data_IF_923420609318
#
_entry.id   IF_923420609318
#
_cell.length_a   1.000
_cell.length_b   1.000
_cell.length_c   1.000
_cell.angle_alpha   90.00
_cell.angle_beta   90.00
_cell.angle_gamma   90.00
#
_symmetry.space_group_name_H-M   'P 1'
#
loop_
_entity.id
_entity.type
_entity.pdbx_description
1 polymer ?
#
# COMPACT_ATOMS: atom_id res chain seq x y z
N UNK A 1 42.46 -41.62 -4.12
CA UNK A 1 41.68 -40.36 -4.78
C UNK A 1 40.53 -39.39 -4.06
N UNK A 2 41.06 -38.41 -3.73
CA UNK A 2 40.31 -37.33 -2.32
C UNK A 2 39.45 -36.67 -3.48
N UNK A 3 38.43 -36.77 -3.32
CA UNK A 3 37.09 -35.89 -4.11
C UNK A 3 36.90 -34.29 -3.19
N UNK A 4 37.31 -33.58 -3.62
CA UNK A 4 37.64 -31.77 -2.94
C UNK A 4 36.52 -31.62 -3.46
N UNK A 5 35.41 -31.57 -2.79
CA UNK A 5 34.05 -30.86 -2.83
C UNK A 5 34.27 -29.53 -2.73
N UNK A 6 34.73 -28.34 -3.70
CA UNK A 6 35.12 -27.18 -3.55
C UNK A 6 33.24 -26.67 -3.69
N UNK A 7 33.66 -26.15 -1.60
CA UNK A 7 32.17 -25.68 -1.32
C UNK A 7 32.28 -24.34 -1.71
N UNK A 8 31.23 -23.68 -3.22
CA UNK A 8 31.25 -22.37 -3.43
C UNK A 8 31.13 -21.34 -2.52
N UNK A 9 31.45 -20.19 -2.70
CA UNK A 9 31.38 -19.06 -1.96
C UNK A 9 30.06 -18.77 -1.88
N UNK A 10 29.27 -18.27 -0.66
CA UNK A 10 28.03 -17.66 -0.27
C UNK A 10 28.13 -16.42 -1.26
N UNK A 11 27.09 -16.48 -2.11
CA UNK A 11 27.08 -14.77 -2.57
C UNK A 11 26.69 -13.71 -1.89
N UNK A 12 27.36 -12.77 -1.76
CA UNK A 12 27.30 -11.57 -1.29
C UNK A 12 25.97 -11.36 -1.64
N UNK A 13 25.30 -10.05 -0.50
CA UNK A 13 24.05 -9.16 -0.73
C UNK A 13 24.29 -8.52 -1.95
N UNK A 14 25.01 -7.82 -2.50
CA UNK A 14 25.11 -7.24 -3.46
C UNK A 14 25.17 -7.80 -4.71
N UNK A 15 25.54 -8.80 -4.69
CA UNK A 15 25.56 -10.16 -6.06
C UNK A 15 24.12 -10.58 -6.55
N UNK A 16 23.06 -10.97 -4.85
CA UNK A 16 22.06 -11.62 -4.72
C UNK A 16 21.19 -10.35 -6.10
N UNK A 17 21.46 -9.03 -5.58
CA UNK A 17 20.32 -8.41 -5.71
C UNK A 17 20.81 -8.01 -7.39
N UNK A 18 22.26 -7.47 -7.36
CA UNK A 18 22.13 -7.71 -9.08
C UNK A 18 22.00 -8.17 -10.35
N UNK A 19 21.89 -10.20 -9.86
CA UNK A 19 21.15 -10.77 -10.10
C UNK A 19 19.98 -10.72 -10.34
N UNK A 20 18.97 -10.73 -9.18
CA UNK A 20 17.29 -10.14 -9.20
C UNK A 20 16.77 -9.27 -10.27
N UNK A 21 17.78 -8.31 -10.05
CA UNK A 21 17.83 -7.02 -11.33
C UNK A 21 17.98 -7.27 -12.63
N UNK A 22 18.94 -8.46 -13.18
CA UNK A 22 19.35 -8.84 -14.17
C UNK A 22 18.29 -9.73 -14.56
N UNK A 23 17.32 -10.60 -13.55
CA UNK A 23 16.94 -11.69 -14.04
C UNK A 23 14.89 -10.74 -14.43
N UNK A 24 14.81 -9.70 -13.44
CA UNK A 24 13.91 -8.44 -13.90
C UNK A 24 13.53 -8.21 -15.32
N UNK A 25 14.79 -7.66 -15.84
CA UNK A 25 15.18 -6.82 -16.97
C UNK A 25 15.10 -7.91 -17.92
N UNK A 26 14.99 -9.40 -17.92
CA UNK A 26 14.97 -10.48 -18.72
C UNK A 26 13.26 -10.76 -19.11
N UNK A 27 12.59 -10.92 -17.66
CA UNK A 27 11.02 -11.09 -17.68
C UNK A 27 10.74 -9.98 -18.16
N UNK A 28 11.28 -8.83 -18.30
CA UNK A 28 10.52 -7.50 -18.93
C UNK A 28 10.51 -7.44 -20.16
N UNK A 29 11.62 -7.74 -20.69
CA UNK A 29 12.33 -7.92 -22.39
C UNK A 29 11.65 -9.36 -23.11
N UNK A 30 11.43 -10.32 -22.39
CA UNK A 30 11.10 -11.57 -23.06
C UNK A 30 10.17 -12.71 -22.45
N UNK A 31 10.03 -12.04 -21.40
CA UNK A 31 8.99 -12.81 -20.16
C UNK A 31 7.61 -13.36 -20.97
N UNK A 32 7.16 -14.30 -21.27
CA UNK A 32 6.02 -14.57 -21.25
C UNK A 32 5.27 -14.59 -20.35
N UNK A 33 3.51 -14.41 -20.88
CA UNK A 33 3.02 -14.86 -19.58
C UNK A 33 2.90 -15.47 -18.35
N UNK A 34 2.82 -16.78 -19.18
CA UNK A 34 3.52 -18.44 -18.46
C UNK A 34 5.01 -18.39 -17.62
N UNK A 35 5.83 -17.03 -18.33
CA UNK A 35 7.22 -16.91 -16.91
C UNK A 35 6.55 -16.08 -16.12
N UNK A 36 5.53 -15.05 -16.07
CA UNK A 36 4.95 -13.95 -14.87
C UNK A 36 4.26 -14.62 -14.14
N UNK A 37 3.33 -15.89 -14.50
CA UNK A 37 2.90 -16.43 -13.55
C UNK A 37 3.79 -17.74 -12.50
N UNK A 38 4.78 -17.88 -13.28
CA UNK A 38 5.66 -18.92 -12.54
C UNK A 38 6.77 -17.62 -11.53
N UNK A 39 6.35 -16.77 -11.89
CA UNK A 39 7.93 -15.63 -11.26
C UNK A 39 7.73 -15.92 -9.86
N UNK A 40 8.63 -15.28 -8.93
CA UNK A 40 8.67 -14.87 -7.56
C UNK A 40 8.49 -13.85 -7.36
N UNK A 41 7.57 -13.51 -6.06
CA UNK A 41 6.90 -11.83 -6.03
C UNK A 41 7.86 -11.14 -5.68
N UNK A 42 9.43 -11.24 -5.22
CA UNK A 42 10.06 -10.60 -5.44
C UNK A 42 10.93 -10.41 -6.79
N UNK A 43 10.63 -11.18 -7.28
CA UNK A 43 11.07 -10.49 -9.06
C UNK A 43 10.21 -9.76 -9.57
N UNK A 44 9.12 -10.07 -9.13
CA UNK A 44 7.81 -9.33 -10.12
C UNK A 44 8.01 -8.07 -9.36
N UNK A 45 8.41 -7.77 -8.05
CA UNK A 45 8.25 -6.21 -7.55
C UNK A 45 9.22 -5.56 -8.03
N UNK A 46 10.42 -6.35 -8.23
CA UNK A 46 11.76 -5.46 -9.07
C UNK A 46 11.75 -5.22 -10.34
N UNK A 47 10.69 -6.41 -11.07
CA UNK A 47 10.12 -5.90 -12.33
C UNK A 47 9.14 -4.85 -12.51
N UNK A 48 8.34 -4.70 -12.05
CA UNK A 48 7.42 -3.58 -11.75
C UNK A 48 8.18 -2.09 -11.40
N UNK A 49 8.94 -2.46 -10.70
CA UNK A 49 9.46 -1.41 -10.61
C UNK A 49 10.93 -0.28 -11.86
N UNK A 50 11.27 -1.58 -12.32
CA UNK A 50 11.95 -1.34 -13.97
C UNK A 50 11.23 -0.94 -15.05
N UNK A 51 10.25 -1.56 -14.86
CA UNK A 51 9.21 -1.29 -16.25
C UNK A 51 8.75 0.11 -15.55
N UNK A 52 8.00 0.26 -14.66
CA UNK A 52 7.77 2.37 -14.89
C UNK A 52 9.07 2.54 -14.65
N UNK A 53 10.51 2.47 -14.46
CA UNK A 53 11.54 3.91 -14.58
C UNK A 53 11.46 3.77 -15.64
N UNK A 54 11.90 2.60 -16.89
CA UNK A 54 11.92 2.36 -18.32
C UNK A 54 10.83 2.70 -19.12
N UNK A 55 9.40 3.17 -18.66
CA UNK A 55 8.30 3.81 -19.44
C UNK A 55 7.63 2.72 -20.42
N UNK A 56 7.59 1.12 -19.59
CA UNK A 56 7.13 0.26 -20.22
C UNK A 56 5.80 0.01 -19.73
N UNK A 57 4.64 0.88 -20.42
CA UNK A 57 3.15 0.78 -20.01
C UNK A 57 2.84 -0.50 -20.36
N UNK A 58 2.86 -1.50 -20.97
CA UNK A 58 2.56 -2.86 -21.23
C UNK A 58 3.09 -3.80 -20.37
N UNK A 59 4.12 -4.08 -20.18
CA UNK A 59 4.81 -4.91 -19.48
C UNK A 59 4.60 -4.37 -17.70
N UNK A 60 4.55 -3.05 -17.62
CA UNK A 60 3.58 -3.07 -15.79
C UNK A 60 2.62 -3.07 -16.18
N UNK A 61 1.59 -2.54 -17.25
CA UNK A 61 0.24 -3.45 -16.83
C UNK A 61 0.03 -4.58 -16.19
N UNK A 62 0.83 -5.77 -17.28
CA UNK A 62 0.81 -7.05 -16.95
C UNK A 62 1.42 -8.07 -15.89
N UNK A 63 2.39 -6.85 -15.21
CA UNK A 63 3.43 -7.52 -13.58
C UNK A 63 2.28 -7.15 -12.54
N UNK A 64 1.41 -5.82 -12.90
CA UNK A 64 0.97 -5.14 -11.71
C UNK A 64 -0.19 -6.21 -11.88
N UNK A 65 -0.96 -6.70 -12.96
CA UNK A 65 -2.25 -7.57 -13.04
C UNK A 65 -1.95 -8.71 -12.78
N UNK A 66 -0.95 -9.45 -12.64
CA UNK A 66 -0.17 -10.65 -11.82
C UNK A 66 0.06 -10.41 -10.50
N UNK A 67 0.39 -9.49 -9.83
CA UNK A 67 0.69 -9.71 -8.44
C UNK A 67 -0.97 -8.77 -7.60
N UNK A 68 -1.51 -8.20 -8.45
CA UNK A 68 -2.99 -8.37 -8.06
C UNK A 68 -3.70 -9.39 -8.04
N UNK A 69 -3.51 -9.92 -8.79
CA UNK A 69 -4.51 -11.69 -8.93
C UNK A 69 -3.96 -12.19 -7.78
N UNK A 70 -2.67 -12.41 -7.55
CA UNK A 70 -1.95 -12.96 -6.39
C UNK A 70 -2.74 -12.75 -4.80
N UNK A 71 -2.41 -11.07 -4.68
CA UNK A 71 -3.29 -10.78 -4.09
C UNK A 71 -4.63 -11.41 -3.98
N UNK A 72 -5.72 -11.34 -4.65
CA UNK A 72 -7.03 -11.46 -4.81
C UNK A 72 -7.21 -13.53 -4.50
N UNK A 73 -6.05 -14.08 -4.98
CA UNK A 73 -6.07 -15.53 -4.60
C UNK A 73 -5.69 -15.62 -3.09
N UNK A 74 -6.28 -16.26 -2.04
CA UNK A 74 -6.37 -16.58 -0.87
C UNK A 74 -5.49 -18.28 -1.16
N UNK A 75 -3.96 -18.03 -1.30
CA UNK A 75 -3.31 -19.00 -1.19
C UNK A 75 -3.76 -20.40 0.13
N UNK A 76 -3.13 -21.75 0.06
CA UNK A 76 -3.98 -22.48 0.89
C UNK A 76 -3.66 -22.42 2.47
N UNK A 77 -2.94 -21.00 2.69
CA UNK A 77 -2.91 -20.64 4.08
C UNK A 77 -4.19 -19.32 4.77
N UNK A 78 -5.28 -19.90 4.25
CA UNK A 78 -6.75 -18.68 4.09
C UNK A 78 -7.19 -19.69 5.51
N UNK A 79 -6.72 -20.17 6.58
CA UNK A 79 -7.47 -19.76 8.00
C UNK A 79 -6.61 -19.38 8.81
N UNK A 80 -6.63 -18.42 8.83
CA UNK A 80 -7.38 -17.75 10.62
C UNK A 80 -8.27 -16.87 10.39
N UNK A 81 -9.20 -18.62 10.70
CA UNK A 81 -11.27 -17.98 10.25
C UNK A 81 -11.08 -16.26 11.34
N UNK A 82 -11.26 -15.55 10.72
CA UNK A 82 -11.93 -13.76 11.69
C UNK A 82 -13.09 -14.87 12.43
N UNK A 83 -13.19 -14.24 13.91
CA UNK A 83 -14.05 -14.72 14.98
C UNK A 83 -15.56 -14.28 14.11
N UNK A 84 -16.28 -15.49 14.22
CA UNK A 84 -17.58 -15.14 13.37
C UNK A 84 -18.07 -14.09 13.36
N UNK A 85 -18.67 -14.20 11.96
CA UNK A 85 -19.63 -12.61 11.46
C UNK A 85 -20.56 -12.84 12.15
N UNK A 86 -21.24 -12.18 13.16
CA UNK A 86 -22.81 -12.74 13.52
C UNK A 86 -23.21 -12.46 12.21
N UNK A 87 -24.57 -13.23 12.16
CA UNK A 87 -25.93 -13.74 11.39
C UNK A 87 -26.95 -12.65 11.98
N UNK A 88 -26.72 -11.45 11.07
CA UNK A 88 -27.12 -10.52 11.42
C UNK A 88 -28.39 -10.90 10.53
N UNK A 89 -29.52 -10.95 11.79
CA UNK A 89 -30.80 -11.35 11.53
C UNK A 89 -31.95 -9.91 10.73
N UNK A 90 -32.34 -9.76 9.71
CA UNK A 90 -32.26 -8.18 9.58
C UNK A 90 -33.57 -7.53 10.23
N UNK A 91 -32.48 -7.02 11.22
CA UNK A 91 -33.62 -5.64 12.13
C UNK A 91 -34.05 -4.62 11.42
N UNK A 92 -34.83 -3.95 11.34
CA UNK A 92 -35.72 -2.69 10.14
C UNK A 92 -34.59 -1.53 10.19
N UNK A 93 -33.99 -1.35 8.72
CA UNK A 93 -33.66 0.17 8.36
C UNK A 93 -33.41 1.15 9.43
N UNK A 94 -32.33 0.87 9.88
CA UNK A 94 -30.99 1.90 10.04
C UNK A 94 -30.35 2.36 8.68
N UNK A 95 -30.29 3.38 8.41
CA UNK A 95 -29.70 4.47 7.63
C UNK A 95 -28.15 4.12 6.81
N UNK A 96 -27.95 4.13 5.83
CA UNK A 96 -26.83 3.65 5.46
C UNK A 96 -25.74 4.29 6.10
N UNK A 97 -24.70 4.00 6.87
CA UNK A 97 -23.63 4.73 6.96
C UNK A 97 -22.71 4.55 6.36
N UNK A 98 -22.59 5.63 5.52
CA UNK A 98 -21.57 6.12 4.03
C UNK A 98 -20.51 5.75 5.39
N UNK A 99 -19.72 4.56 4.92
CA UNK A 99 -17.98 4.70 5.59
C UNK A 99 -17.00 6.03 4.43
N UNK A 100 -17.24 7.32 4.40
CA UNK A 100 -16.50 8.01 3.84
C UNK A 100 -14.82 8.30 4.37
N UNK A 101 -14.21 7.97 3.24
CA UNK A 101 -12.82 7.56 3.50
C UNK A 101 -11.70 8.55 3.99
N UNK A 102 -12.34 9.45 4.96
CA UNK A 102 -11.46 10.74 5.06
C UNK A 102 -12.09 11.47 7.00
N UNK A 103 -11.33 12.00 6.98
CA UNK A 103 -12.15 12.54 8.49
C UNK A 103 -13.62 12.99 8.40
N UNK A 104 -13.90 12.64 9.84
CA UNK A 104 -15.36 13.56 9.48
C UNK A 104 -15.50 14.95 9.86
N UNK A 105 -16.33 15.62 9.40
CA UNK A 105 -16.90 17.04 8.96
C UNK A 105 -16.59 17.64 10.67
N UNK A 106 -16.78 16.93 11.23
CA UNK A 106 -16.49 17.49 12.68
C UNK A 106 -15.48 17.68 13.18
N UNK A 107 -14.51 17.02 12.74
CA UNK A 107 -13.06 16.61 12.56
C UNK A 107 -12.34 17.83 11.89
N UNK A 108 -13.08 18.04 11.01
CA UNK A 108 -11.98 19.00 9.65
C UNK A 108 -12.75 20.68 10.19
N UNK A 109 -13.94 20.97 11.10
CA UNK A 109 -14.38 22.06 11.39
C UNK A 109 -13.54 22.56 12.64
N UNK A 110 -13.58 21.65 13.24
CA UNK A 110 -12.46 21.58 14.80
C UNK A 110 -11.04 22.17 14.77
N UNK A 111 -10.48 21.49 13.15
CA UNK A 111 -9.36 21.57 13.10
C UNK A 111 -8.94 23.18 12.28
N UNK A 112 -10.19 23.63 11.49
CA UNK A 112 -10.12 24.57 10.72
C UNK A 112 -10.73 26.11 11.72
N UNK A 113 -11.31 26.13 12.66
CA UNK A 113 -11.69 26.84 13.89
C UNK A 113 -9.88 26.54 15.02
N UNK A 114 -9.27 25.91 15.10
CA UNK A 114 -7.80 25.88 15.90
C UNK A 114 -6.99 26.31 14.84
N UNK A 115 -6.89 26.31 13.79
CA UNK A 115 -6.10 27.12 12.89
C UNK A 115 -6.90 28.46 12.89
N UNK A 116 -7.50 28.87 12.97
CA UNK A 116 -8.41 30.33 12.65
C UNK A 116 -7.89 30.85 13.94
N UNK A 117 -8.15 30.47 15.26
CA UNK A 117 -7.56 30.39 16.67
C UNK A 117 -6.00 30.99 16.65
N UNK A 118 -5.10 30.38 15.14
CA UNK A 118 -4.00 30.78 15.74
C UNK A 118 -2.88 29.30 16.47
N UNK A 119 -3.39 28.62 16.24
CA UNK A 119 -3.18 27.19 17.19
C UNK A 119 -1.62 26.44 16.14
N UNK A 120 -0.81 26.43 16.89
CA UNK A 120 0.24 25.53 16.24
C UNK A 120 -0.08 24.54 15.53
N UNK A 121 0.53 23.49 14.28
CA UNK A 121 0.61 22.69 13.61
C UNK A 121 0.84 21.38 14.44
N UNK A 122 1.49 21.30 16.12
CA UNK A 122 1.54 20.90 17.11
C UNK A 122 -0.10 20.49 17.71
N UNK A 123 -0.71 21.53 17.90
CA UNK A 123 -2.00 21.45 18.89
C UNK A 123 -3.32 21.26 17.96
N UNK A 124 -3.04 21.61 16.84
CA UNK A 124 -4.08 20.86 15.66
C UNK A 124 -4.13 19.36 15.79
N UNK A 125 -2.86 18.63 15.57
CA UNK A 125 -2.27 17.57 15.39
C UNK A 125 -3.18 16.83 16.87
N UNK A 126 -2.98 17.15 17.76
CA UNK A 126 -3.53 16.42 18.98
C UNK A 126 -4.55 16.59 19.40
N UNK A 127 -5.45 17.84 18.67
CA UNK A 127 -6.50 18.09 19.37
C UNK A 127 -7.37 16.76 18.28
N UNK A 128 -7.07 16.61 16.81
CA UNK A 128 -7.28 15.59 15.70
C UNK A 128 -6.98 14.31 16.17
N UNK A 129 -6.16 14.01 16.65
CA UNK A 129 -5.57 12.46 16.98
C UNK A 129 -6.65 12.22 18.75
N UNK A 130 -7.21 13.48 19.56
CA UNK A 130 -7.82 13.50 20.88
C UNK A 130 -9.26 13.01 20.16
N UNK A 131 -10.23 13.62 19.39
CA UNK A 131 -11.25 13.36 18.30
C UNK A 131 -11.87 12.36 17.94
N UNK A 132 -10.42 11.44 16.88
CA UNK A 132 -10.43 10.79 15.93
C UNK A 132 -9.67 9.61 15.91
N UNK A 133 -8.71 9.46 16.79
CA UNK A 133 -7.81 8.46 17.34
C UNK A 133 -6.59 8.34 16.26
N UNK A 134 -6.85 9.12 15.34
CA UNK A 134 -5.67 9.22 14.39
C UNK A 134 -5.65 10.65 13.80
N UNK A 135 -4.20 10.87 13.69
CA UNK A 135 -3.61 12.15 13.19
C UNK A 135 -2.66 11.88 11.77
N UNK A 136 -3.13 13.10 10.93
CA UNK A 136 -2.06 13.52 9.87
C UNK A 136 -0.99 13.77 10.18
N UNK A 137 0.24 14.01 9.47
CA UNK A 137 1.83 14.15 9.45
C UNK A 137 1.90 15.61 9.48
N UNK A 138 2.50 15.43 10.54
CA UNK A 138 2.79 17.21 10.76
C UNK A 138 3.16 18.44 10.20
N UNK A 139 4.01 17.96 9.35
CA UNK A 139 4.58 18.80 8.45
C UNK A 139 3.72 18.94 7.35
N UNK A 140 2.22 18.24 7.06
CA UNK A 140 1.30 18.55 6.10
C UNK A 140 0.51 19.46 6.67
N UNK A 141 -0.22 19.41 8.31
CA UNK A 141 -1.07 19.81 8.63
C UNK A 141 -2.02 21.43 8.36
N UNK A 142 -0.93 22.23 8.46
CA UNK A 142 -1.67 23.82 8.17
C UNK A 142 -2.09 23.72 6.48
N UNK A 143 -1.11 23.01 5.46
CA UNK A 143 -1.71 22.59 4.02
C UNK A 143 -3.30 21.80 4.19
N UNK A 144 -3.05 20.66 4.99
CA UNK A 144 -4.28 20.12 4.65
C UNK A 144 -5.83 20.80 5.33
N UNK A 145 -5.60 21.12 6.70
CA UNK A 145 -6.68 22.20 7.44
C UNK A 145 -7.28 23.62 5.97
N UNK A 146 -6.14 24.09 5.27
CA UNK A 146 -6.62 24.68 4.71
C UNK A 146 -7.90 24.07 3.89
N UNK A 147 -6.91 23.35 3.10
CA UNK A 147 -7.89 22.14 1.78
C UNK A 147 -9.37 21.92 2.71
N UNK A 148 -9.57 21.69 3.69
CA UNK A 148 -10.77 21.50 4.23
C UNK A 148 -10.99 22.57 4.65
N UNK A 149 -10.96 24.10 4.43
CA UNK A 149 -11.81 24.85 4.85
C UNK A 149 -12.25 25.38 3.17
N UNK A 150 -11.66 25.38 2.62
CA UNK A 150 -12.35 25.25 0.93
C UNK A 150 -13.50 24.10 0.64
N UNK A 151 -13.04 22.77 1.38
CA UNK A 151 -13.95 21.86 1.35
C UNK A 151 -14.94 21.65 2.03
N UNK A 152 -15.79 22.45 2.96
CA UNK A 152 -16.60 22.72 4.17
C UNK A 152 -17.26 23.81 3.08
N UNK A 153 -17.12 25.25 2.63
CA UNK A 153 -17.57 26.26 1.84
C UNK A 153 -17.97 26.04 0.92
N UNK A 154 -18.10 24.57 0.33
CA UNK A 154 -18.36 23.91 -0.55
C UNK A 154 -19.26 23.36 -0.87
#
# INVERSE_FOLDING_TARGET
MTDTTTKRPARTPAERQRDLRARAATLIAEGTETDLQAAADSLLIEALGTAYRRGQSYALADIAGELLRRLNHPGPFALVARPDRPTVTPEPETEPVTVTRGYPPEVKRMAVELLDAGATSREIRTAILKAHGKAPDGRNIARLVRSWRTALEN
#
